data_IF_682190213300
#
_entry.id   IF_682190213300
#
_cell.length_a   1.000
_cell.length_b   1.000
_cell.length_c   1.000
_cell.angle_alpha   90.00
_cell.angle_beta   90.00
_cell.angle_gamma   90.00
#
_symmetry.space_group_name_H-M   'P 1'
#
loop_
_entity.id
_entity.type
_entity.pdbx_description
1 polymer ?
#
# COMPACT_ATOMS: atom_id res chain seq x y z
N UNK A 1 -0.74 -18.98 -8.58
CA UNK A 1 -0.46 -18.79 -7.08
C UNK A 1 -0.56 -17.50 -6.38
N UNK A 2 -1.16 -17.39 -5.06
CA UNK A 2 -0.91 -16.21 -4.42
C UNK A 2 0.54 -15.66 -4.02
N UNK A 3 0.46 -14.14 -4.50
CA UNK A 3 1.67 -13.91 -3.65
C UNK A 3 1.55 -12.84 -2.64
N UNK A 4 1.41 -13.00 -1.38
CA UNK A 4 1.40 -12.08 -0.22
C UNK A 4 2.74 -10.60 -0.20
N UNK A 5 2.43 -9.91 0.16
CA UNK A 5 3.30 -8.90 0.21
C UNK A 5 3.79 -8.78 1.98
N UNK A 6 4.94 -9.00 1.90
CA UNK A 6 5.73 -8.59 2.93
C UNK A 6 5.53 -6.86 3.57
N UNK A 7 5.62 -7.41 4.81
CA UNK A 7 5.52 -5.96 5.87
C UNK A 7 6.42 -5.18 5.33
N UNK A 8 7.69 -5.59 5.09
CA UNK A 8 8.87 -4.40 4.44
C UNK A 8 9.20 -4.53 2.88
N UNK A 9 8.07 -4.61 2.50
CA UNK A 9 8.69 -4.45 0.86
C UNK A 9 9.05 -3.65 0.19
N UNK A 10 10.19 -3.13 -0.51
CA UNK A 10 10.78 -2.13 -0.37
C UNK A 10 10.27 -1.66 -2.11
N UNK A 11 9.68 -2.36 -2.84
CA UNK A 11 9.32 -2.44 -3.96
C UNK A 11 8.88 -0.92 -4.30
N UNK A 12 7.87 -0.47 -3.34
CA UNK A 12 7.35 0.89 -3.91
C UNK A 12 5.90 0.45 -4.77
N UNK A 13 5.29 -0.45 -5.10
CA UNK A 13 4.12 -0.74 -5.64
C UNK A 13 3.25 0.19 -4.45
N UNK A 14 1.59 0.37 -4.76
CA UNK A 14 0.80 0.63 -3.90
C UNK A 14 0.48 0.07 -2.81
N UNK A 15 0.37 -1.00 -2.70
CA UNK A 15 0.37 -2.14 -1.48
C UNK A 15 1.68 -2.01 -0.74
N UNK A 16 2.63 -1.99 -1.25
CA UNK A 16 3.75 -2.04 -0.71
C UNK A 16 4.24 -1.66 0.90
N UNK A 17 3.07 -0.96 1.29
CA UNK A 17 3.56 -0.24 2.21
C UNK A 17 2.18 -0.40 3.22
N UNK A 18 1.60 -1.66 3.59
CA UNK A 18 -0.01 -1.58 3.84
C UNK A 18 -0.02 -1.43 5.67
N UNK A 19 1.58 -1.63 5.82
CA UNK A 19 1.90 -1.83 7.41
C UNK A 19 3.05 -0.82 7.75
N UNK A 20 2.99 0.14 7.01
CA UNK A 20 3.42 1.72 7.00
C UNK A 20 2.85 2.95 6.46
N UNK A 21 2.11 3.08 6.98
CA UNK A 21 0.83 4.00 6.24
C UNK A 21 1.54 5.46 5.79
N UNK A 22 2.17 5.94 7.00
CA UNK A 22 3.25 7.19 6.81
C UNK A 22 3.83 7.21 5.59
N UNK A 23 4.70 6.15 5.27
CA UNK A 23 5.15 6.00 3.68
C UNK A 23 4.22 6.95 2.05
N UNK A 24 2.42 6.72 2.78
CA UNK A 24 1.63 7.70 1.65
C UNK A 24 1.83 9.21 2.12
N UNK A 25 2.69 9.49 3.17
CA UNK A 25 2.14 11.23 3.27
C UNK A 25 3.96 11.34 2.37
N UNK A 26 4.29 10.91 1.99
CA UNK A 26 5.53 11.30 1.34
C UNK A 26 5.17 11.42 -0.19
N UNK A 27 5.63 12.66 -0.88
CA UNK A 27 4.91 12.82 -2.12
C UNK A 27 6.01 12.34 -3.27
N UNK A 28 6.76 12.14 -2.75
CA UNK A 28 7.79 11.55 -3.68
C UNK A 28 7.14 10.18 -3.51
N UNK A 29 7.17 9.51 -3.04
CA UNK A 29 6.91 7.64 -2.76
C UNK A 29 5.03 7.87 -3.40
N UNK A 30 4.31 9.11 -2.96
CA UNK A 30 3.01 8.93 -4.05
C UNK A 30 3.02 9.06 -5.23
N UNK A 31 4.31 10.01 -5.84
CA UNK A 31 4.61 10.08 -7.40
C UNK A 31 5.21 9.07 -8.22
N UNK A 32 5.75 8.64 -7.49
CA UNK A 32 5.91 6.98 -8.06
C UNK A 32 4.98 5.51 -8.79
N UNK A 33 3.95 5.76 -7.55
CA UNK A 33 2.63 5.32 -7.71
C UNK A 33 1.82 6.09 -8.87
N UNK A 34 1.78 5.38 -9.68
CA UNK A 34 0.49 5.63 -10.59
C UNK A 34 -1.04 5.33 -10.30
N UNK A 35 -1.42 4.98 -9.79
CA UNK A 35 -2.38 4.86 -8.81
C UNK A 35 -2.89 6.65 -8.15
N UNK A 36 -1.49 7.02 -8.09
CA UNK A 36 -2.24 8.26 -7.07
C UNK A 36 -2.15 9.61 -8.28
N UNK A 37 -1.71 9.48 -9.68
CA UNK A 37 -2.05 10.26 -10.85
C UNK A 37 -3.29 9.99 -11.05
N UNK A 38 -4.07 9.02 -10.67
CA UNK A 38 -5.74 9.18 -11.00
C UNK A 38 -6.43 9.90 -10.68
N UNK A 39 -6.21 10.28 -9.19
CA UNK A 39 -7.06 10.89 -8.03
C UNK A 39 -6.43 12.41 -8.34
N UNK A 40 -8.16 13.33 -8.39
CA UNK A 40 -8.14 14.56 -8.35
C UNK A 40 -7.54 14.96 -7.20
N UNK A 41 -6.60 16.26 -7.30
CA UNK A 41 -5.80 16.81 -6.55
C UNK A 41 -6.38 17.45 -5.03
N UNK A 42 -7.85 17.71 -5.45
CA UNK A 42 -8.28 18.07 -4.06
C UNK A 42 -8.80 16.83 -3.49
N UNK A 43 -8.79 15.95 -4.14
CA UNK A 43 -8.97 14.58 -3.07
C UNK A 43 -7.96 13.78 -2.52
N UNK A 44 -7.15 13.95 -3.10
CA UNK A 44 -5.86 13.79 -2.68
C UNK A 44 -5.44 14.40 -1.76
N UNK A 45 -5.36 15.81 -2.00
CA UNK A 45 -4.75 16.22 -0.36
C UNK A 45 -5.63 17.03 0.60
N UNK A 46 -7.06 16.41 0.49
CA UNK A 46 -8.17 15.96 1.61
C UNK A 46 -7.44 14.38 2.23
N UNK A 47 -7.39 13.28 1.28
CA UNK A 47 -7.21 12.25 1.82
C UNK A 47 -6.16 12.11 2.35
N UNK A 48 -4.79 13.11 1.89
CA UNK A 48 -3.28 13.29 2.43
C UNK A 48 -3.89 13.76 4.20
N UNK A 49 -4.48 14.74 4.21
CA UNK A 49 -4.53 15.30 5.26
C UNK A 49 -5.62 14.45 6.00
N UNK A 50 -6.41 14.06 5.93
CA UNK A 50 -7.42 12.96 6.85
C UNK A 50 -6.56 12.36 7.04
N UNK A 51 -5.25 11.47 6.56
CA UNK A 51 -4.70 10.01 7.00
C UNK A 51 -3.01 10.86 7.99
N UNK A 52 -3.06 11.95 7.87
CA UNK A 52 -2.04 12.73 8.75
C UNK A 52 -2.46 12.70 10.17
N UNK A 53 -3.56 13.39 10.48
CA UNK A 53 -4.73 13.45 11.35
C UNK A 53 -4.69 12.34 11.93
N UNK A 54 -5.10 10.77 11.15
CA UNK A 54 -4.93 9.65 11.60
C UNK A 54 -4.28 9.44 12.50
N UNK A 55 -3.24 9.40 11.75
CA UNK A 55 -1.85 9.05 12.24
C UNK A 55 -1.47 9.59 13.58
N UNK A 56 -1.53 11.18 13.66
CA UNK A 56 -0.96 11.61 14.74
C UNK A 56 -1.78 11.62 16.04
N UNK A 57 -3.53 11.09 15.76
CA UNK A 57 -4.14 11.17 16.43
C UNK A 57 -4.43 9.88 17.36
N UNK A 58 -3.83 8.83 16.26
CA UNK A 58 -4.17 6.98 17.05
C UNK A 58 -5.07 6.58 16.33
N UNK A 59 -6.02 7.33 15.62
CA UNK A 59 -7.19 6.65 14.95
C UNK A 59 -6.85 5.55 13.94
N UNK A 60 -5.67 5.91 13.41
CA UNK A 60 -5.68 4.90 12.22
C UNK A 60 -4.45 3.39 13.45
N UNK A 61 -4.32 3.75 14.07
CA UNK A 61 -3.37 2.12 15.49
C UNK A 61 -4.78 1.76 15.78
N UNK A 62 -6.03 2.50 15.98
CA UNK A 62 -7.32 1.85 16.68
C UNK A 62 -8.13 1.13 15.78
N UNK A 63 -7.96 1.73 14.54
CA UNK A 63 -8.95 0.52 13.31
C UNK A 63 -8.10 -0.37 12.97
N UNK A 64 -7.06 -0.20 12.56
CA UNK A 64 -5.59 -1.24 12.04
C UNK A 64 -5.04 -1.85 13.10
N UNK A 65 -4.66 -1.65 14.33
CA UNK A 65 -4.04 -2.23 15.13
C UNK A 65 -3.40 -3.59 14.63
N UNK A 66 -4.56 -4.19 14.30
CA UNK A 66 -4.13 -6.02 14.16
C UNK A 66 -3.21 -5.97 13.21
N UNK A 67 -3.29 -5.16 12.31
CA UNK A 67 -2.29 -5.34 10.88
C UNK A 67 -0.56 -5.60 11.41
N UNK A 68 -0.24 -4.90 12.91
CA UNK A 68 1.04 -4.78 13.15
C UNK A 68 1.35 -5.87 13.87
N UNK A 69 0.81 -7.06 14.15
CA UNK A 69 1.00 -8.65 14.38
C UNK A 69 1.15 -9.59 12.87
N UNK A 70 0.60 -8.79 11.89
CA UNK A 70 1.32 -9.49 10.60
C UNK A 70 2.32 -9.48 9.77
N UNK A 71 2.71 -10.46 9.28
CA UNK A 71 4.22 -10.71 8.28
C UNK A 71 4.27 -10.11 6.75
N UNK A 72 3.03 -10.93 6.51
CA UNK A 72 2.88 -10.91 5.17
C UNK A 72 1.16 -11.11 5.06
N UNK A 73 0.49 -10.15 4.27
CA UNK A 73 -1.10 -9.34 3.91
C UNK A 73 -1.47 -10.30 2.40
N UNK A 74 -2.58 -10.72 2.35
CA UNK A 74 -2.71 -11.31 0.95
C UNK A 74 -3.67 -9.95 0.71
N UNK A 75 -3.12 -9.34 -0.90
CA UNK A 75 -3.42 -7.78 -1.46
C UNK A 75 -4.22 -8.31 -2.69
N UNK A 76 -4.12 -9.75 -3.03
CA UNK A 76 -4.80 -10.06 -4.43
C UNK A 76 -3.50 -10.24 -5.36
N UNK A 77 -2.62 -10.17 -5.00
CA UNK A 77 -1.22 -10.30 -6.08
C UNK A 77 -1.72 -11.51 -6.22
N UNK A 78 -0.98 -12.47 -7.94
CA UNK A 78 -1.07 -13.77 -8.04
C UNK A 78 -0.27 -14.11 -9.16
N UNK A 79 0.37 -14.84 -8.84
CA UNK A 79 1.59 -15.27 -10.08
C UNK A 79 1.12 -16.19 -10.81
N UNK A 80 0.81 -15.79 -12.46
CA UNK A 80 0.50 -17.05 -13.41
C UNK A 80 1.77 -17.77 -14.17
N UNK A 81 1.61 -18.18 -14.61
CA UNK A 81 3.22 -19.56 -14.70
C UNK A 81 2.11 -20.15 -15.98
N UNK A 82 3.25 -19.95 -17.47
CA UNK A 82 2.23 -20.57 -18.45
C UNK A 82 3.60 -21.70 -18.95
N UNK A 83 3.16 -23.24 -19.01
CA UNK A 83 3.88 -24.20 -19.63
C UNK A 83 4.23 -23.72 -21.14
N UNK A 84 5.19 -23.76 -22.00
CA UNK A 84 5.97 -23.32 -23.20
C UNK A 84 5.98 -24.87 -23.58
N UNK A 85 4.94 -25.18 -24.69
CA UNK A 85 5.33 -26.60 -24.75
C UNK A 85 6.16 -26.80 -26.07
N UNK A 86 7.19 -27.16 -26.77
CA UNK A 86 7.84 -26.91 -27.90
C UNK A 86 6.54 -27.97 -29.02
N UNK A 87 6.92 -27.66 -29.95
CA UNK A 87 6.47 -28.15 -31.11
C UNK A 87 7.29 -29.23 -32.12
#
# INVERSE_FOLDING_TARGET
MPVPVPHDCIDGFLGAYWRRPHAHLDADARGVISTFSTIPDADLESGVARLHSDLENGTWEQRTGYLSRMSVLDLGYRLVIAEVVDN
#
